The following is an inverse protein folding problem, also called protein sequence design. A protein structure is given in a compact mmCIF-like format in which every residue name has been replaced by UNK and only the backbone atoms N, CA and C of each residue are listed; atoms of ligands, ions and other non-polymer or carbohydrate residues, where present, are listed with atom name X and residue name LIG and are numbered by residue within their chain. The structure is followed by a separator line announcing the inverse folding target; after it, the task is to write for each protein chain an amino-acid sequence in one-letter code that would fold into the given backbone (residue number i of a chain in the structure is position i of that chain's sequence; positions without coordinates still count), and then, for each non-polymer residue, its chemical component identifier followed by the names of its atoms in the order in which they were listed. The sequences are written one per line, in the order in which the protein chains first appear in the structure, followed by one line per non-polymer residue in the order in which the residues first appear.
data_IF_549784603449
#
_entry.id   IF_549784603449
#
_cell.length_a   1.000
_cell.length_b   1.000
_cell.length_c   1.000
_cell.angle_alpha   90.00
_cell.angle_beta   90.00
_cell.angle_gamma   90.00
#
_symmetry.space_group_name_H-M   'P 1'
#
loop_
_entity.id
_entity.type
_entity.pdbx_description
1 polymer ?
#
# COMPACT_ATOMS: atom_id res chain seq x y z
N UNK A 1 29.06 -37.94 -52.71
CA UNK A 1 28.89 -36.63 -51.99
C UNK A 1 28.02 -36.44 -51.51
N UNK A 2 27.59 -36.11 -50.76
CA UNK A 2 26.33 -35.11 -50.42
C UNK A 2 26.15 -34.19 -49.13
N UNK A 3 26.25 -33.04 -49.81
CA UNK A 3 26.83 -31.80 -48.39
C UNK A 3 25.63 -31.67 -47.94
N UNK A 4 25.18 -31.90 -46.36
CA UNK A 4 24.38 -31.25 -45.88
C UNK A 4 24.98 -30.08 -45.46
N UNK A 5 23.94 -28.53 -45.80
CA UNK A 5 24.11 -27.78 -45.49
C UNK A 5 23.56 -27.67 -43.88
N UNK A 6 23.97 -27.02 -42.83
CA UNK A 6 23.60 -27.06 -41.78
C UNK A 6 23.05 -25.30 -41.71
N UNK A 7 22.13 -25.35 -41.53
CA UNK A 7 21.52 -23.66 -41.21
C UNK A 7 21.47 -23.39 -39.98
N UNK A 8 22.39 -22.72 -38.84
CA UNK A 8 22.17 -22.17 -37.85
C UNK A 8 21.37 -21.17 -37.85
N UNK A 9 20.27 -21.27 -36.98
CA UNK A 9 19.35 -20.76 -36.42
C UNK A 9 19.74 -19.55 -35.41
N UNK A 10 20.18 -18.58 -35.66
CA UNK A 10 20.59 -17.17 -34.54
C UNK A 10 19.37 -16.54 -33.80
N UNK A 11 18.46 -17.21 -32.73
CA UNK A 11 17.77 -16.63 -31.97
C UNK A 11 18.70 -15.26 -31.47
N UNK A 12 17.79 -14.12 -32.10
CA UNK A 12 18.63 -13.05 -31.30
C UNK A 12 17.37 -12.57 -30.36
N UNK A 13 17.66 -13.01 -29.21
CA UNK A 13 16.81 -12.72 -28.15
C UNK A 13 16.74 -10.84 -27.80
N UNK A 14 15.68 -10.50 -28.38
CA UNK A 14 15.14 -9.54 -28.06
C UNK A 14 14.73 -8.74 -26.94
N UNK A 15 15.89 -8.10 -26.02
CA UNK A 15 15.73 -7.69 -25.18
C UNK A 15 14.55 -6.54 -25.08
N UNK A 16 14.05 -6.25 -24.21
CA UNK A 16 12.94 -5.43 -24.04
C UNK A 16 13.84 -4.26 -23.78
N UNK A 17 13.59 -3.34 -25.06
CA UNK A 17 13.94 -2.07 -24.47
C UNK A 17 12.62 -1.21 -23.97
N UNK A 18 13.17 -0.68 -22.90
CA UNK A 18 12.33 -0.14 -22.08
C UNK A 18 12.69 0.95 -22.56
N UNK A 19 10.89 1.81 -22.74
CA UNK A 19 10.98 2.92 -23.32
C UNK A 19 11.52 3.94 -22.13
N UNK A 20 11.59 4.37 -22.42
CA UNK A 20 12.32 5.83 -21.25
C UNK A 20 10.94 6.81 -21.54
N UNK A 21 10.07 6.82 -20.49
CA UNK A 21 9.16 7.23 -20.52
C UNK A 21 9.32 8.54 -20.05
N UNK A 22 8.98 9.97 -20.74
CA UNK A 22 9.10 11.28 -20.44
C UNK A 22 7.98 11.76 -18.71
N UNK A 23 7.96 10.88 -18.01
CA UNK A 23 6.71 11.53 -17.29
C UNK A 23 7.13 12.83 -16.18
N UNK A 24 6.20 13.28 -16.47
CA UNK A 24 6.27 14.74 -16.30
C UNK A 24 5.98 14.88 -14.34
N UNK A 25 6.84 16.06 -13.74
CA UNK A 25 6.84 15.53 -12.39
C UNK A 25 5.78 16.60 -11.97
N UNK A 26 5.04 15.84 -11.04
CA UNK A 26 3.82 16.86 -10.55
C UNK A 26 4.25 17.93 -9.91
N UNK A 27 4.28 18.97 -9.68
CA UNK A 27 4.68 19.80 -8.33
C UNK A 27 3.61 20.02 -7.29
N UNK A 28 3.79 20.29 -6.23
CA UNK A 28 3.36 19.87 -4.93
C UNK A 28 3.95 20.63 -4.04
N UNK A 29 2.96 21.01 -2.69
CA UNK A 29 3.88 21.48 -1.38
C UNK A 29 3.19 20.16 0.14
N UNK A 30 4.20 20.12 0.62
CA UNK A 30 4.41 19.24 1.85
C UNK A 30 3.95 20.39 3.00
N UNK A 31 2.92 20.07 3.62
CA UNK A 31 3.12 21.34 4.81
C UNK A 31 3.44 20.56 6.05
N UNK A 32 4.74 21.34 6.33
CA UNK A 32 5.47 21.45 7.63
C UNK A 32 4.73 21.39 8.92
N UNK A 33 4.45 20.40 10.06
CA UNK A 33 4.41 20.52 11.20
C UNK A 33 3.15 20.10 11.25
N UNK A 34 2.29 19.85 10.28
CA UNK A 34 1.22 19.41 10.57
C UNK A 34 0.41 18.81 11.57
N UNK A 35 0.80 17.84 11.59
CA UNK A 35 0.34 16.89 12.68
C UNK A 35 0.75 17.62 14.27
N UNK A 36 0.10 17.66 14.93
CA UNK A 36 0.00 18.35 16.65
C UNK A 36 -0.23 16.64 17.39
N UNK A 37 1.36 16.29 17.90
CA UNK A 37 1.13 15.27 18.98
C UNK A 37 1.37 16.00 20.28
N UNK A 38 0.65 15.53 21.29
CA UNK A 38 0.96 15.74 22.39
C UNK A 38 2.59 15.79 22.90
N UNK A 39 2.87 16.37 24.65
CA UNK A 39 4.36 16.79 24.59
C UNK A 39 4.64 14.99 25.28
N UNK A 40 5.83 14.81 24.65
CA UNK A 40 6.08 13.46 25.32
C UNK A 40 5.62 12.29 24.02
N UNK A 41 5.13 12.54 22.65
CA UNK A 41 4.21 11.54 21.99
C UNK A 41 5.35 11.87 20.71
N UNK A 42 5.51 10.36 20.32
CA UNK A 42 5.96 10.40 19.15
C UNK A 42 5.60 9.86 17.99
N UNK A 43 5.21 9.86 16.83
CA UNK A 43 5.17 8.63 15.76
C UNK A 43 6.98 7.62 15.83
N UNK A 44 6.26 6.50 16.06
CA UNK A 44 7.56 5.23 15.58
C UNK A 44 7.35 5.45 14.36
N UNK A 45 7.40 3.92 13.64
CA UNK A 45 7.13 3.35 12.25
C UNK A 45 5.74 3.79 11.68
N UNK A 46 5.39 4.67 10.71
CA UNK A 46 4.34 4.86 10.25
C UNK A 46 3.82 3.88 8.90
N UNK A 47 2.66 2.71 9.14
CA UNK A 47 2.49 2.37 8.12
C UNK A 47 1.10 2.61 7.61
N UNK A 48 0.48 3.27 8.65
CA UNK A 48 -0.79 3.47 8.24
C UNK A 48 -1.53 5.18 8.15
N UNK A 49 -1.83 5.60 7.57
CA UNK A 49 -2.63 6.63 7.31
C UNK A 49 -4.28 6.56 6.13
N UNK A 50 -5.14 7.07 7.25
CA UNK A 50 -6.78 7.20 6.47
C UNK A 50 -7.38 8.82 7.21
N UNK A 51 -8.34 8.93 6.28
CA UNK A 51 -9.03 10.07 6.24
C UNK A 51 -10.74 9.75 6.52
N UNK A 52 -11.66 10.01 7.13
CA UNK A 52 -12.73 10.28 6.70
C UNK A 52 -13.66 11.02 6.25
N UNK A 53 -15.12 11.25 6.08
CA UNK A 53 -16.00 11.77 5.87
C UNK A 53 -15.68 13.26 5.75
N UNK A 54 -15.55 13.40 7.15
CA UNK A 54 -15.08 14.68 8.22
C UNK A 54 -14.05 15.41 7.83
N UNK A 55 -12.99 14.76 7.26
CA UNK A 55 -11.75 15.08 7.19
C UNK A 55 -10.68 14.65 8.09
N UNK A 56 -11.51 14.18 9.56
CA UNK A 56 -10.75 13.47 10.92
C UNK A 56 -9.39 13.04 9.94
N UNK A 57 -8.06 12.95 10.61
CA UNK A 57 -6.95 11.84 9.84
C UNK A 57 -6.85 10.87 11.09
N UNK A 58 -6.74 9.57 10.61
CA UNK A 58 -6.59 8.67 11.55
C UNK A 58 -5.14 7.97 10.47
N UNK A 59 -4.19 7.77 12.39
CA UNK A 59 -3.12 7.04 12.09
C UNK A 59 -2.27 6.11 12.81
N UNK A 60 -1.85 5.07 12.06
CA UNK A 60 -1.73 3.71 12.38
C UNK A 60 -0.22 3.39 12.65
N UNK A 61 0.46 3.66 13.86
CA UNK A 61 1.57 3.72 13.96
C UNK A 61 2.27 2.55 14.72
N UNK A 62 3.61 1.85 14.44
CA UNK A 62 4.13 0.97 15.47
C UNK A 62 4.68 1.10 16.67
N UNK A 63 4.16 2.51 17.22
CA UNK A 63 4.97 3.12 18.04
C UNK A 63 6.16 3.57 18.61
N UNK A 64 6.91 3.89 19.94
CA UNK A 64 8.20 3.82 20.50
C UNK A 64 8.94 3.08 20.80
N UNK A 65 7.74 1.62 20.55
CA UNK A 65 8.69 0.56 21.69
C UNK A 65 8.86 -0.45 21.12
N UNK A 66 8.29 -0.91 20.17
CA UNK A 66 8.92 -2.50 19.31
C UNK A 66 9.28 -1.69 18.05
N UNK A 67 10.31 -2.58 17.84
CA UNK A 67 11.34 -2.90 16.52
C UNK A 67 10.84 -4.04 15.13
N UNK A 68 9.77 -4.53 15.67
CA UNK A 68 8.96 -5.81 14.98
C UNK A 68 7.67 -5.67 15.68
N UNK A 69 6.81 -7.59 15.37
CA UNK A 69 6.15 -7.94 15.87
C UNK A 69 6.43 -7.95 17.20
N UNK A 70 5.39 -7.87 18.11
CA UNK A 70 5.46 -7.99 19.94
C UNK A 70 3.95 -8.15 20.43
N UNK A 71 3.67 -8.83 20.81
CA UNK A 71 2.55 -9.10 22.23
C UNK A 71 2.26 -7.96 23.10
N UNK A 72 2.74 -6.92 22.54
CA UNK A 72 2.64 -5.80 23.94
C UNK A 72 1.62 -4.75 23.69
N UNK A 73 0.91 -4.38 24.69
CA UNK A 73 -0.25 -3.54 24.35
C UNK A 73 0.46 -2.08 23.79
N UNK A 74 1.40 -1.72 24.23
CA UNK A 74 2.28 -0.43 23.46
C UNK A 74 2.79 -1.05 22.06
N UNK A 75 2.52 -1.80 21.31
CA UNK A 75 3.19 -2.12 20.10
C UNK A 75 2.64 -1.80 18.87
N UNK A 76 1.68 -1.11 19.16
CA UNK A 76 0.57 -0.13 17.71
C UNK A 76 0.13 0.78 18.29
N UNK A 77 0.05 1.52 17.69
CA UNK A 77 -1.16 3.10 18.77
C UNK A 77 -2.19 3.52 17.17
N UNK A 78 -2.93 3.28 17.03
CA UNK A 78 -4.01 4.18 16.55
C UNK A 78 -4.97 5.20 16.64
N UNK A 79 -3.92 6.49 16.17
CA UNK A 79 -4.37 7.82 16.64
C UNK A 79 -5.27 8.80 15.46
N UNK A 80 -6.30 9.68 16.40
CA UNK A 80 -7.22 10.43 15.85
C UNK A 80 -6.70 11.74 15.58
N UNK A 81 -6.76 12.42 14.71
CA UNK A 81 -6.51 14.14 14.50
C UNK A 81 -7.36 14.44 13.79
N UNK A 82 -7.68 15.98 13.99
CA UNK A 82 -8.78 16.70 13.54
C UNK A 82 -8.23 17.02 11.70
N UNK A 83 -8.89 17.94 11.29
CA UNK A 83 -9.13 18.04 10.05
C UNK A 83 -7.56 19.00 9.66
N UNK A 84 -7.21 19.54 11.26
CA UNK A 84 -6.06 20.46 11.05
C UNK A 84 -4.95 20.22 11.87
N UNK A 85 -4.70 18.96 11.88
CA UNK A 85 -3.58 18.12 12.47
C UNK A 85 -3.62 18.21 14.12
N UNK A 86 -4.41 18.69 14.46
CA UNK A 86 -4.26 18.51 16.12
C UNK A 86 -4.86 16.78 16.72
N UNK A 87 -4.20 16.38 17.75
CA UNK A 87 -4.84 14.97 18.32
C UNK A 87 -5.94 15.34 18.92
N UNK A 88 -6.58 14.29 18.84
CA UNK A 88 -7.95 13.87 19.53
C UNK A 88 -8.01 12.78 20.46
N UNK A 89 -7.42 11.84 20.50
CA UNK A 89 -7.90 10.59 21.28
C UNK A 89 -7.38 9.47 20.51
N UNK A 90 -6.33 8.41 21.46
CA UNK A 90 -5.84 7.07 20.56
C UNK A 90 -6.90 6.32 20.67
N UNK A 91 -7.33 5.55 19.83
CA UNK A 91 -8.80 4.46 19.77
C UNK A 91 -8.03 3.28 20.06
N UNK A 92 -8.47 2.02 20.89
CA UNK A 92 -7.77 0.83 21.11
C UNK A 92 -7.13 1.02 21.95
N UNK A 93 -6.37 1.64 22.68
CA UNK A 93 -5.59 1.80 23.60
C UNK A 93 -5.87 0.53 24.50
N UNK A 94 -4.53 0.15 24.48
CA UNK A 94 -3.97 -1.30 25.08
C UNK A 94 -4.94 -2.61 24.46
N UNK A 95 -5.40 -2.65 23.65
CA UNK A 95 -6.00 -3.41 22.68
C UNK A 95 -5.04 -4.77 22.52
N UNK A 96 -5.96 -5.83 23.13
CA UNK A 96 -4.83 -7.40 22.74
C UNK A 96 -4.31 -7.56 21.85
N UNK A 97 -5.31 -7.04 20.04
CA UNK A 97 -4.94 -7.43 18.86
C UNK A 97 -3.66 -6.33 18.43
N UNK A 98 -2.99 -5.76 19.32
CA UNK A 98 -1.97 -4.38 19.15
C UNK A 98 -0.71 -5.82 19.08
N UNK A 99 -0.29 -5.83 18.06
CA UNK A 99 1.34 -6.37 17.90
C UNK A 99 2.36 -5.59 16.48
N UNK A 100 1.65 -5.70 15.16
CA UNK A 100 2.62 -4.84 14.59
C UNK A 100 1.40 -4.01 13.39
N UNK A 101 1.34 -3.24 13.41
CA UNK A 101 0.26 -2.11 12.68
C UNK A 101 0.66 -2.22 11.20
N UNK A 102 0.07 -2.15 10.65
CA UNK A 102 0.38 -2.55 8.96
C UNK A 102 -0.72 -1.46 7.92
N UNK A 103 -1.84 -1.15 8.02
CA UNK A 103 -2.59 -0.56 7.57
C UNK A 103 -3.70 0.26 8.25
N UNK A 104 -4.47 0.77 8.00
CA UNK A 104 -5.90 1.75 8.25
C UNK A 104 -6.61 2.21 7.28
N UNK A 105 -7.96 2.10 7.05
CA UNK A 105 -9.10 2.25 6.33
C UNK A 105 -10.07 2.83 6.77
N UNK A 106 -10.54 3.81 6.31
CA UNK A 106 -12.23 4.57 6.46
C UNK A 106 -12.79 3.83 4.89
N UNK A 107 -14.25 3.09 5.70
CA UNK A 107 -15.76 3.08 4.89
C UNK A 107 -16.60 3.92 4.67
N UNK A 108 -17.48 3.40 3.76
CA UNK A 108 -18.17 4.28 2.83
C UNK A 108 -19.57 4.77 4.60
N UNK A 109 -19.12 4.44 5.81
CA UNK A 109 -19.71 4.77 7.17
C UNK A 109 -18.87 5.25 7.81
N UNK A 110 -18.18 5.42 7.32
CA UNK A 110 -16.69 6.29 8.20
C UNK A 110 -16.31 4.98 9.80
N UNK A 111 -16.53 3.74 9.22
CA UNK A 111 -15.82 2.65 10.48
C UNK A 111 -14.66 2.65 9.82
N UNK A 112 -14.03 2.67 11.24
CA UNK A 112 -12.07 2.44 11.39
C UNK A 112 -11.75 1.04 10.79
N UNK A 113 -10.93 0.87 10.04
CA UNK A 113 -10.72 -0.51 10.08
C UNK A 113 -9.14 -0.61 9.83
N UNK A 114 -8.46 -1.40 10.97
CA UNK A 114 -7.59 -1.47 11.10
C UNK A 114 -6.68 -2.92 11.52
N UNK A 115 -5.91 -2.77 10.35
CA UNK A 115 -5.06 -4.39 10.04
C UNK A 115 -4.01 -4.36 10.76
N UNK A 116 -3.93 -5.33 11.15
CA UNK A 116 -2.55 -5.53 12.45
C UNK A 116 -1.69 -7.22 11.78
N UNK A 117 -0.60 -7.05 11.09
CA UNK A 117 -0.36 -8.07 10.61
C UNK A 117 0.45 -8.74 11.51
N UNK A 118 1.17 -8.61 12.54
CA UNK A 118 1.27 -9.58 13.87
C UNK A 118 0.96 -10.20 14.19
N UNK A 119 -0.26 -9.96 14.62
CA UNK A 119 -1.60 -10.54 15.14
C UNK A 119 -2.14 -11.64 13.65
N UNK A 120 -2.08 -11.51 13.25
CA UNK A 120 -2.85 -11.96 11.98
C UNK A 120 -4.33 -11.22 12.13
N UNK A 121 -4.68 -10.10 12.24
CA UNK A 121 -6.02 -9.81 12.45
C UNK A 121 -6.38 -8.56 11.64
N UNK A 122 -7.70 -8.29 11.31
CA UNK A 122 -8.55 -7.29 10.41
C UNK A 122 -9.99 -6.37 11.78
N UNK A 123 -9.50 -5.47 11.76
CA UNK A 123 -10.34 -5.20 13.30
C UNK A 123 -11.27 -3.84 12.95
N UNK A 124 -12.51 -3.44 12.43
CA UNK A 124 -13.56 -2.61 12.41
C UNK A 124 -13.89 -2.26 13.55
N UNK A 125 -13.90 -0.93 13.71
CA UNK A 125 -14.45 0.08 14.47
C UNK A 125 -15.29 0.71 14.09
N UNK A 126 -16.30 1.18 15.32
CA UNK A 126 -16.81 2.49 14.42
C UNK A 126 -16.60 3.57 15.14
N UNK A 127 -17.74 5.28 14.51
CA UNK A 127 -16.68 6.01 14.69
C UNK A 127 -16.45 6.25 16.25
N UNK A 128 -17.12 5.67 17.36
CA UNK A 128 -16.88 6.14 18.79
C UNK A 128 -15.61 5.10 19.30
N UNK A 129 -14.97 4.57 18.06
CA UNK A 129 -13.46 3.56 18.63
C UNK A 129 -13.97 2.64 19.39
N UNK A 130 -15.12 1.82 19.02
CA UNK A 130 -15.68 0.34 19.65
C UNK A 130 -15.51 -0.68 18.75
N UNK A 131 -14.85 -1.47 18.62
CA UNK A 131 -15.20 -2.73 17.98
C UNK A 131 -16.20 -3.81 17.57
N UNK A 132 -16.77 -4.01 16.23
CA UNK A 132 -17.70 -4.06 15.67
C UNK A 132 -17.36 -5.15 15.02
N UNK A 133 -16.33 -5.36 14.49
CA UNK A 133 -15.92 -6.78 13.73
C UNK A 133 -14.75 -6.81 13.96
N UNK A 134 -14.62 -8.44 13.92
CA UNK A 134 -13.25 -8.95 13.95
C UNK A 134 -12.64 -10.02 12.82
N UNK A 135 -11.80 -9.91 11.98
CA UNK A 135 -11.73 -11.07 10.75
C UNK A 135 -9.75 -11.96 11.44
N UNK A 136 -10.31 -12.99 11.16
CA UNK A 136 -8.79 -13.43 11.98
C UNK A 136 -8.77 -13.96 13.66
N UNK A 137 -7.95 -14.20 13.72
CA UNK A 137 -7.28 -14.34 15.35
C UNK A 137 -6.64 -14.48 15.81
N UNK A 138 -5.26 -13.92 16.76
CA UNK A 138 -4.23 -13.94 17.03
C UNK A 138 -3.81 -15.18 17.75
N UNK A 139 -2.88 -16.04 17.70
CA UNK A 139 -2.57 -17.29 17.89
C UNK A 139 -2.04 -17.17 19.27
N UNK A 140 -2.58 -18.25 19.80
CA UNK A 140 -2.37 -18.77 21.19
C UNK A 140 -1.22 -19.64 21.11
N UNK A 141 -0.20 -19.50 22.59
CA UNK A 141 0.83 -20.49 22.51
C UNK A 141 0.89 -21.96 22.55
N UNK A 142 -0.31 -22.18 22.00
CA UNK A 142 -0.58 -23.89 21.49
C UNK A 142 -0.39 -23.93 20.21
N UNK A 143 -0.91 -22.95 19.65
CA UNK A 143 -1.13 -22.76 18.03
C UNK A 143 0.16 -23.23 17.33
N UNK A 144 0.20 -23.92 15.84
CA UNK A 144 1.40 -23.94 15.24
C UNK A 144 1.47 -22.30 14.73
N UNK A 145 3.12 -22.14 14.22
CA UNK A 145 3.38 -20.27 14.75
C UNK A 145 2.81 -19.56 15.30
N UNK A 146 3.03 -19.69 16.55
CA UNK A 146 2.47 -19.02 17.85
C UNK A 146 2.93 -17.65 18.08
N UNK A 147 4.35 -17.60 17.57
CA UNK A 147 4.83 -16.33 17.48
C UNK A 147 4.82 -15.64 16.14
N UNK A 148 4.68 -14.09 16.34
CA UNK A 148 4.32 -12.92 15.18
C UNK A 148 4.89 -13.00 13.77
N UNK A 149 5.67 -13.50 14.15
CA UNK A 149 7.21 -13.72 12.99
C UNK A 149 7.62 -15.01 12.49
N UNK A 150 6.94 -16.06 13.37
CA UNK A 150 7.49 -17.30 13.01
C UNK A 150 6.65 -17.85 12.20
N UNK A 151 6.92 -18.52 10.71
CA UNK A 151 6.09 -19.46 9.79
C UNK A 151 7.45 -20.40 9.71
N UNK A 152 6.05 -21.44 9.34
CA UNK A 152 6.84 -22.49 8.73
C UNK A 152 7.60 -22.61 7.12
N UNK A 153 8.32 -23.13 6.60
CA UNK A 153 8.62 -23.06 5.23
C UNK A 153 9.15 -24.70 4.87
N UNK A 154 7.90 -24.73 3.93
CA UNK A 154 6.78 -23.94 2.93
C UNK A 154 6.01 -23.69 4.36
N UNK A 155 5.05 -23.06 3.67
CA UNK A 155 4.16 -21.86 4.76
C UNK A 155 3.04 -23.44 4.40
N UNK A 156 2.43 -23.27 5.76
CA UNK A 156 1.10 -24.20 5.74
C UNK A 156 0.07 -23.66 4.72
N UNK A 157 -0.71 -24.98 4.52
CA UNK A 157 -2.35 -24.31 3.57
C UNK A 157 -3.05 -23.26 4.29
N UNK A 158 -3.40 -22.48 3.48
CA UNK A 158 -4.38 -21.13 3.86
C UNK A 158 -5.35 -21.62 4.68
N UNK A 159 -6.33 -21.37 5.32
CA UNK A 159 -7.21 -21.87 6.50
C UNK A 159 -8.21 -21.00 6.07
N UNK A 160 -9.64 -20.94 5.42
CA UNK A 160 -10.63 -20.06 5.22
C UNK A 160 -10.86 -19.20 6.66
N UNK A 161 -11.09 -17.90 6.46
CA UNK A 161 -11.60 -17.13 8.09
C UNK A 161 -10.00 -16.61 8.73
N UNK A 162 -9.28 -17.44 8.12
CA UNK A 162 -7.94 -17.08 9.05
C UNK A 162 -6.58 -16.16 8.20
N UNK A 163 -6.12 -15.42 8.82
CA UNK A 163 -5.04 -15.08 7.82
C UNK A 163 -3.46 -15.45 8.38
N UNK A 164 -1.91 -15.33 7.23
CA UNK A 164 -1.25 -14.98 8.16
C UNK A 164 -0.47 -13.84 7.53
N UNK A 165 -0.12 -12.64 8.13
CA UNK A 165 0.43 -11.27 8.01
C UNK A 165 -0.75 -10.66 6.64
N UNK A 166 -1.78 -10.58 7.09
CA UNK A 166 -2.62 -9.55 6.31
C UNK A 166 -2.41 -8.17 6.00
N UNK A 167 -2.52 -7.30 4.73
CA UNK A 167 -1.92 -6.39 4.47
C UNK A 167 -2.80 -5.23 4.28
N UNK A 168 -3.94 -5.26 3.80
CA UNK A 168 -5.22 -4.06 3.35
C UNK A 168 -6.24 -4.39 2.90
N UNK A 169 -7.21 -3.59 3.56
CA UNK A 169 -8.33 -3.74 2.87
C UNK A 169 -9.22 -3.43 2.07
N UNK A 170 -10.43 -3.04 1.67
CA UNK A 170 -11.57 -2.35 0.47
C UNK A 170 -12.49 -3.07 0.17
N UNK A 171 -13.53 -2.58 -0.24
CA UNK A 171 -15.29 -2.72 -0.42
C UNK A 171 -15.38 -2.17 -1.27
N UNK A 172 -16.53 -3.01 -2.49
CA UNK A 172 -17.19 -3.33 -2.89
C UNK A 172 -18.06 -1.78 -3.03
N UNK A 173 -19.44 -1.13 -3.61
CA UNK A 173 -20.14 -0.64 -4.29
C UNK A 173 -21.64 -1.34 -2.94
N UNK A 174 -21.21 -2.53 -3.23
CA UNK A 174 -22.52 -3.46 -2.19
C UNK A 174 -22.06 -3.83 -0.95
N UNK A 175 -20.64 -3.06 -0.36
CA UNK A 175 -20.20 -3.46 0.98
C UNK A 175 -19.60 -4.60 1.16
N UNK A 176 -19.32 -5.51 -0.15
CA UNK A 176 -18.36 -6.83 0.69
C UNK A 176 -16.87 -6.15 0.42
N UNK A 177 -16.32 -7.32 1.31
CA UNK A 177 -15.01 -7.18 2.01
C UNK A 177 -13.99 -7.93 1.12
N UNK A 178 -13.12 -7.13 0.81
CA UNK A 178 -11.94 -7.51 0.37
C UNK A 178 -10.78 -7.66 1.27
N UNK A 179 -10.25 -8.37 1.42
CA UNK A 179 -8.76 -8.34 2.61
C UNK A 179 -7.53 -9.26 1.72
N UNK A 180 -6.81 -8.11 1.49
CA UNK A 180 -5.41 -9.08 1.16
C UNK A 180 -4.66 -10.04 1.81
N UNK A 181 -3.78 -10.92 2.08
CA UNK A 181 -3.31 -12.44 3.12
C UNK A 181 -2.48 -12.82 2.21
N UNK A 182 -1.14 -11.39 2.02
CA UNK A 182 0.30 -11.06 1.54
C UNK A 182 1.39 -11.24 1.56
N UNK A 183 1.77 -11.24 2.98
CA UNK A 183 3.08 -12.03 3.25
C UNK A 183 2.97 -13.09 3.23
N UNK A 184 2.40 -13.88 3.51
CA UNK A 184 2.31 -15.47 3.81
C UNK A 184 1.18 -16.65 2.79
N UNK A 185 0.71 -15.79 2.90
CA UNK A 185 -1.02 -16.64 1.68
C UNK A 185 -0.92 -16.74 0.44
N UNK A 186 -0.38 -14.96 0.14
CA UNK A 186 -0.31 -14.96 -1.76
C UNK A 186 -1.71 -14.91 -2.01
N UNK A 187 -3.00 -14.40 -1.34
CA UNK A 187 -4.24 -14.39 -1.58
C UNK A 187 -5.09 -13.12 -1.60
N UNK A 188 -6.03 -13.11 -1.69
CA UNK A 188 -7.17 -11.72 -1.73
C UNK A 188 -8.15 -12.70 -1.06
N UNK A 189 -9.07 -12.55 0.18
CA UNK A 189 -10.18 -12.83 0.74
C UNK A 189 -11.15 -12.31 0.57
N UNK A 190 -12.76 -12.57 0.62
CA UNK A 190 -13.72 -12.03 -0.11
C UNK A 190 -14.66 -12.73 1.06
N UNK A 191 -15.36 -11.55 1.64
CA UNK A 191 -16.52 -11.40 2.33
C UNK A 191 -17.57 -11.01 1.96
N UNK A 192 -18.45 -11.23 2.58
CA UNK A 192 -20.01 -10.61 1.67
C UNK A 192 -19.87 -9.19 3.13
N UNK A 193 -21.16 -8.04 3.12
CA UNK A 193 -21.12 -7.41 3.79
C UNK A 193 -21.29 -7.18 5.43
N UNK A 194 -21.79 -8.80 5.83
CA UNK A 194 -22.30 -8.67 6.77
C UNK A 194 -20.83 -9.58 8.05
N UNK A 195 -19.58 -9.49 7.08
CA UNK A 195 -18.55 -10.51 7.33
C UNK A 195 -18.81 -12.06 7.13
N UNK A 196 -19.41 -12.76 6.84
CA UNK A 196 -19.44 -13.80 6.42
C UNK A 196 -18.23 -14.32 5.24
N UNK A 197 -17.65 -15.11 5.53
CA UNK A 197 -16.86 -15.64 4.14
C UNK A 197 -17.48 -16.15 2.92
N UNK A 198 -17.35 -15.28 2.00
CA UNK A 198 -17.08 -15.86 0.51
C UNK A 198 -16.72 -17.06 -0.23
N UNK A 199 -15.40 -16.34 -0.65
CA UNK A 199 -14.14 -17.43 -0.95
C UNK A 199 -12.87 -16.69 -1.01
N UNK A 200 -11.68 -16.87 -1.44
CA UNK A 200 -10.40 -16.39 -2.04
C UNK A 200 -9.44 -16.96 -3.04
N UNK A 201 -8.89 -16.40 -3.47
CA UNK A 201 -8.52 -16.14 -4.96
C UNK A 201 -6.78 -16.36 -4.78
N UNK A 202 -6.40 -16.30 -5.54
CA UNK A 202 -4.31 -16.78 -5.79
C UNK A 202 -3.57 -17.50 -4.89
N UNK A 203 -2.95 -17.53 -5.59
CA UNK A 203 -1.51 -18.45 -5.46
C UNK A 203 -0.40 -17.93 -4.99
N UNK A 204 0.29 -18.50 -4.48
CA UNK A 204 2.15 -17.60 -4.69
C UNK A 204 2.87 -18.07 -6.20
N UNK A 205 3.48 -17.04 -7.03
CA UNK A 205 3.59 -17.49 -8.09
C UNK A 205 3.50 -15.98 -8.68
N UNK A 206 4.17 -15.54 -10.18
CA UNK A 206 3.99 -14.61 -11.35
C UNK A 206 3.36 -14.93 -12.29
N UNK A 207 2.40 -15.63 -12.40
CA UNK A 207 1.36 -15.54 -13.48
C UNK A 207 0.38 -14.73 -12.89
N UNK A 208 -0.51 -14.59 -14.51
CA UNK A 208 -1.99 -13.85 -14.12
C UNK A 208 -2.55 -14.44 -12.46
N UNK A 209 -3.18 -13.76 -12.17
CA UNK A 209 -3.82 -14.39 -10.75
C UNK A 209 -3.42 -14.86 -10.04
N UNK A 210 -1.96 -15.22 -10.00
CA UNK A 210 -0.99 -15.26 -8.81
C UNK A 210 0.08 -14.22 -8.15
N UNK A 211 0.47 -14.51 -6.86
CA UNK A 211 0.87 -13.06 -6.45
C UNK A 211 2.02 -13.46 -5.74
N UNK A 212 2.88 -12.37 -5.22
CA UNK A 212 4.25 -12.77 -4.77
C UNK A 212 4.14 -11.43 -3.83
N UNK A 213 3.58 -11.17 -2.46
CA UNK A 213 3.10 -10.44 -1.51
C UNK A 213 2.84 -9.12 -2.64
N UNK A 214 0.79 -9.58 -2.36
CA UNK A 214 -0.17 -8.76 -2.73
C UNK A 214 -0.57 -7.93 -1.15
N UNK A 215 0.03 -6.33 -1.36
CA UNK A 215 0.52 -5.51 -0.16
C UNK A 215 -0.21 -4.46 -0.63
N UNK A 216 -1.14 -3.99 -1.10
CA UNK A 216 -2.10 -3.10 -1.46
C UNK A 216 -3.70 -3.24 -2.11
N UNK A 217 -4.47 -2.84 -1.91
CA UNK A 217 -5.87 -3.65 -2.57
C UNK A 217 -6.74 -2.15 -2.81
N UNK A 218 -7.26 -1.40 -3.80
CA UNK A 218 -8.00 -0.39 -4.19
C UNK A 218 -9.25 -1.32 -4.74
N UNK A 219 -10.55 -0.28 -5.33
CA UNK A 219 -11.38 -0.83 -5.51
C UNK A 219 -11.94 0.29 -6.10
N UNK A 220 -12.25 0.32 -7.40
CA UNK A 220 -12.80 1.84 -7.98
C UNK A 220 -14.41 1.81 -7.95
N UNK A 221 -14.73 2.97 -8.57
CA UNK A 221 -16.40 3.31 -8.60
C UNK A 221 -17.00 1.97 -9.81
N UNK A 222 -16.35 1.57 -10.55
CA UNK A 222 -16.83 0.48 -11.67
C UNK A 222 -16.62 -1.29 -10.80
N UNK A 223 -15.89 -1.32 -9.54
CA UNK A 223 -16.29 -2.59 -8.83
C UNK A 223 -14.95 -2.86 -9.25
N UNK A 224 -14.00 -2.53 -10.14
CA UNK A 224 -12.65 -3.32 -10.41
C UNK A 224 -11.97 -2.86 -9.41
N UNK A 225 -10.87 -4.49 -9.09
CA UNK A 225 -10.29 -4.58 -8.30
C UNK A 225 -8.85 -4.20 -8.17
N UNK A 226 -8.10 -3.41 -7.63
CA UNK A 226 -6.70 -3.37 -8.06
C UNK A 226 -5.85 -3.62 -6.88
N UNK A 227 -4.86 -4.85 -7.38
CA UNK A 227 -4.13 -5.43 -5.97
C UNK A 227 -2.74 -5.14 -6.49
N UNK A 228 -2.06 -4.73 -5.29
CA UNK A 228 -0.54 -4.05 -5.50
C UNK A 228 0.44 -5.14 -5.44
N UNK A 229 0.78 -6.10 -6.10
CA UNK A 229 1.28 -7.58 -6.26
C UNK A 229 2.71 -6.97 -6.07
N UNK A 230 3.15 -6.00 -5.14
CA UNK A 230 4.67 -5.52 -4.94
C UNK A 230 5.79 -6.17 -4.87
N UNK A 231 5.87 -7.87 -4.83
CA UNK A 231 7.54 -8.45 -5.08
C UNK A 231 7.37 -8.99 -6.35
N UNK A 232 6.49 -8.76 -7.20
CA UNK A 232 6.42 -8.93 -9.05
C UNK A 232 6.33 -7.62 -9.33
N UNK A 233 6.28 -6.36 -8.73
CA UNK A 233 6.50 -5.22 -9.27
C UNK A 233 5.04 -5.03 -10.29
N UNK A 234 3.97 -5.15 -10.08
CA UNK A 234 2.88 -5.40 -10.89
C UNK A 234 1.28 -4.71 -10.25
N UNK A 235 0.76 -4.05 -10.71
CA UNK A 235 -0.84 -4.13 -9.94
C UNK A 235 -1.41 -5.43 -11.09
N UNK A 236 -2.59 -5.87 -10.89
CA UNK A 236 -3.47 -6.62 -10.99
C UNK A 236 -4.58 -6.38 -10.95
N UNK A 237 -5.60 -6.53 -11.90
CA UNK A 237 -6.61 -5.86 -11.64
C UNK A 237 -7.71 -7.23 -12.09
N UNK A 238 -9.11 -7.03 -11.46
CA UNK A 238 -9.83 -8.30 -11.18
C UNK A 238 -11.39 -8.14 -11.04
N UNK A 239 -12.25 -8.47 -11.33
CA UNK A 239 -13.75 -8.26 -10.78
C UNK A 239 -14.08 -8.55 -10.03
N UNK A 240 -15.19 -8.56 -9.08
CA UNK A 240 -15.51 -8.53 -8.05
C UNK A 240 -16.11 -10.09 -7.58
N UNK A 241 -15.60 -11.03 -8.57
CA UNK A 241 -15.67 -12.47 -8.23
C UNK A 241 -14.19 -13.17 -8.59
N UNK A 242 -12.96 -12.38 -8.47
CA UNK A 242 -11.52 -12.59 -8.64
C UNK A 242 -11.22 -13.13 -9.82
N UNK A 243 -11.92 -12.71 -10.97
CA UNK A 243 -11.77 -12.90 -12.79
C UNK A 243 -10.38 -12.28 -12.59
N UNK A 244 -9.31 -12.46 -12.96
CA UNK A 244 -8.46 -11.92 -13.64
C UNK A 244 -8.91 -11.08 -14.91
N UNK A 245 -8.23 -9.53 -14.94
CA UNK A 245 -8.84 -9.13 -15.94
C UNK A 245 -7.65 -8.30 -17.05
N UNK A 246 -6.44 -7.72 -16.44
CA UNK A 246 -5.50 -7.28 -16.84
C UNK A 246 -4.32 -6.76 -15.86
N UNK A 247 -3.25 -6.72 -16.33
CA UNK A 247 -2.04 -5.99 -15.68
C UNK A 247 -1.26 -5.26 -15.69
N UNK A 248 -0.47 -4.49 -15.01
CA UNK A 248 0.15 -2.97 -15.40
C UNK A 248 1.55 -3.11 -14.60
N UNK A 249 2.33 -2.35 -15.24
CA UNK A 249 4.44 -2.55 -14.50
C UNK A 249 4.03 -0.88 -14.33
N UNK A 250 4.97 -0.39 -13.30
CA UNK A 250 5.38 1.27 -13.64
C UNK A 250 6.81 1.20 -13.62
N UNK A 251 7.11 1.18 -15.05
CA UNK A 251 8.82 1.23 -15.25
C UNK A 251 9.49 2.46 -15.43
N UNK A 252 9.27 3.35 -14.79
CA UNK A 252 9.76 4.68 -14.70
C UNK A 252 11.33 4.86 -14.27
N UNK A 253 12.59 4.90 -14.69
CA UNK A 253 13.51 5.00 -14.03
C UNK A 253 13.73 5.82 -12.96
N UNK A 254 14.69 5.69 -12.61
CA UNK A 254 15.22 6.32 -10.91
C UNK A 254 15.67 7.79 -10.99
N UNK A 255 15.70 8.90 -11.22
CA UNK A 255 16.62 10.34 -11.58
C UNK A 255 18.04 9.78 -10.86
N UNK A 256 19.00 9.90 -11.34
CA UNK A 256 20.42 9.56 -11.03
C UNK A 256 20.87 10.89 -10.39
N UNK A 257 21.74 9.90 -9.80
CA UNK A 257 22.41 10.54 -8.42
C UNK A 257 21.80 10.94 -6.95
N UNK A 258 20.12 10.22 -7.22
CA UNK A 258 19.62 10.39 -5.82
C UNK A 258 19.77 8.89 -4.99
N UNK A 259 19.97 9.07 -3.60
CA UNK A 259 20.53 8.10 -3.19
C UNK A 259 19.40 7.11 -2.21
N UNK A 260 19.47 6.27 -1.88
CA UNK A 260 18.09 6.07 -1.01
C UNK A 260 18.87 6.17 0.86
N UNK A 261 17.75 6.35 1.21
CA UNK A 261 17.85 6.52 2.76
C UNK A 261 18.67 5.98 3.82
N UNK A 262 18.67 4.76 3.40
CA UNK A 262 19.59 3.38 4.08
C UNK A 262 19.97 2.49 3.08
N UNK A 263 20.96 1.93 3.68
CA UNK A 263 22.21 1.46 2.80
C UNK A 263 22.46 2.00 1.27
N UNK A 264 23.36 0.58 0.25
CA UNK A 264 23.90 1.46 -0.78
C UNK A 264 22.87 2.03 -1.72
N UNK A 265 23.01 2.35 -2.76
CA UNK A 265 21.92 2.27 -4.06
C UNK A 265 21.95 0.98 -4.59
N UNK A 266 20.90 0.59 -4.78
CA UNK A 266 21.00 -0.93 -5.74
C UNK A 266 21.59 -0.85 -6.81
N UNK A 267 21.67 -1.79 -7.62
CA UNK A 267 21.81 -1.52 -9.15
C UNK A 267 21.86 -3.20 -9.70
N UNK A 268 21.68 -3.07 -10.85
CA UNK A 268 21.59 -4.41 -11.89
C UNK A 268 19.85 -5.07 -11.62
N UNK A 269 19.88 -5.77 -11.22
CA UNK A 269 18.48 -7.02 -10.60
C UNK A 269 17.99 -6.54 -9.70
N UNK A 270 19.28 -5.56 -8.41
CA UNK A 270 18.37 -5.33 -7.29
C UNK A 270 17.47 -4.00 -7.69
N UNK A 271 18.06 -3.43 -8.51
CA UNK A 271 17.12 -1.80 -8.38
C UNK A 271 15.87 -2.44 -9.62
N UNK A 272 16.15 -3.48 -10.67
CA UNK A 272 15.13 -3.56 -10.74
C UNK A 272 13.86 -4.28 -10.04
N UNK A 273 14.41 -4.89 -9.05
CA UNK A 273 13.20 -5.67 -8.38
C UNK A 273 12.64 -4.49 -7.44
N UNK A 274 13.10 -3.09 -7.12
CA UNK A 274 12.51 -1.91 -6.81
C UNK A 274 11.81 -1.45 -7.49
N UNK A 275 12.08 -1.09 -8.38
CA UNK A 275 11.74 0.18 -9.53
C UNK A 275 9.94 -0.15 -9.74
N UNK A 276 8.81 0.97 -9.10
CA UNK A 276 7.86 0.49 -9.37
C UNK A 276 6.97 -0.48 -8.79
N UNK A 277 7.82 -1.01 -7.39
CA UNK A 277 6.97 -2.00 -7.21
C UNK A 277 5.63 -1.25 -5.84
N UNK A 278 4.60 -1.47 -6.05
CA UNK A 278 3.68 -0.98 -5.55
C UNK A 278 3.21 -1.16 -4.00
N UNK A 279 3.69 -0.24 -3.40
CA UNK A 279 3.53 -0.91 -1.79
C UNK A 279 2.21 -0.02 -0.85
N UNK A 280 1.39 1.19 -1.83
CA UNK A 280 0.31 1.45 -1.97
C UNK A 280 -0.61 1.87 -2.72
N UNK A 281 -1.90 2.03 -2.71
CA UNK A 281 -2.39 2.39 -3.95
C UNK A 281 -4.16 3.22 -3.31
N UNK A 282 -3.88 4.13 -3.50
CA UNK A 282 -5.29 4.82 -3.31
C UNK A 282 -5.89 5.15 -4.39
N UNK A 283 -7.39 5.67 -4.53
CA UNK A 283 -7.99 5.54 -6.09
C UNK A 283 -8.71 6.55 -5.36
N UNK A 284 -8.77 8.30 -5.29
CA UNK A 284 -9.86 9.12 -4.51
C UNK A 284 -10.95 9.52 -5.41
N UNK A 285 -12.44 9.48 -4.55
CA UNK A 285 -13.38 9.92 -4.88
C UNK A 285 -13.25 10.51 -5.94
N UNK A 286 -14.72 10.30 -6.84
CA UNK A 286 -14.81 11.03 -7.85
C UNK A 286 -15.47 10.49 -9.58
N UNK A 287 -15.71 11.37 -10.32
CA UNK A 287 -15.93 10.87 -11.65
C UNK A 287 -14.98 10.72 -12.89
N UNK A 288 -14.04 10.91 -12.86
CA UNK A 288 -13.14 10.56 -13.39
C UNK A 288 -11.40 10.32 -12.52
N UNK A 289 -12.03 8.90 -11.88
CA UNK A 289 -10.99 8.51 -10.93
C UNK A 289 -9.78 8.24 -11.84
N UNK A 290 -8.39 8.59 -10.98
CA UNK A 290 -6.90 8.39 -10.84
C UNK A 290 -6.65 7.18 -9.92
N UNK A 291 -5.73 6.74 -9.67
CA UNK A 291 -4.79 5.80 -8.37
C UNK A 291 -3.68 6.77 -8.71
N UNK A 292 -3.22 6.98 -6.68
CA UNK A 292 -2.11 7.16 -6.72
C UNK A 292 -1.45 6.07 -5.91
N UNK A 293 -0.12 5.74 -6.45
CA UNK A 293 1.04 4.60 -5.64
C UNK A 293 2.14 5.01 -5.14
N UNK A 294 1.89 4.53 -3.99
CA UNK A 294 3.24 4.42 -3.66
C UNK A 294 4.17 3.77 -3.81
N UNK A 295 5.83 4.12 -4.07
CA UNK A 295 6.65 3.00 -4.73
C UNK A 295 7.08 2.31 -2.97
N UNK A 296 8.09 1.75 -3.00
CA UNK A 296 8.58 1.49 -2.07
C UNK A 296 9.90 1.91 -1.37
N UNK A 297 10.62 1.72 -0.17
CA UNK A 297 11.92 2.50 0.07
C UNK A 297 12.19 3.26 -0.90
N UNK A 298 12.99 2.60 -1.40
CA UNK A 298 13.77 3.53 -2.83
C UNK A 298 13.20 2.71 -4.31
N UNK A 299 13.33 3.73 -5.19
CA UNK A 299 12.95 5.47 -5.30
C UNK A 299 12.78 6.27 -4.29
N UNK A 300 11.48 5.90 -3.55
CA UNK A 300 10.33 6.55 -3.02
C UNK A 300 9.69 7.69 -3.35
N UNK A 301 9.07 7.11 -4.41
CA UNK A 301 7.98 8.18 -4.93
C UNK A 301 6.82 7.52 -5.28
N UNK A 302 5.98 8.77 -5.32
CA UNK A 302 4.52 8.48 -5.70
C UNK A 302 4.11 8.99 -6.98
N UNK A 303 3.41 7.83 -7.63
CA UNK A 303 2.85 8.08 -8.75
C UNK A 303 1.34 8.31 -8.91
N UNK A 304 1.09 9.16 -10.02
CA UNK A 304 -0.14 9.52 -10.31
C UNK A 304 -0.55 8.60 -11.51
N UNK A 305 -1.43 7.91 -12.09
CA UNK A 305 -1.63 6.41 -12.91
C UNK A 305 -3.14 5.95 -12.91
N UNK A 306 -3.61 6.64 -14.47
CA UNK A 306 -4.71 6.38 -14.55
C UNK A 306 -5.34 4.76 -15.12
N UNK A 307 -6.50 4.53 -14.35
CA UNK A 307 -6.79 3.11 -13.94
C UNK A 307 -6.69 2.26 -15.32
N UNK A 308 -6.37 2.17 -16.47
CA UNK A 308 -5.62 1.69 -17.52
C UNK A 308 -4.18 1.20 -16.82
N UNK A 309 -3.18 1.73 -16.44
CA UNK A 309 -1.76 1.83 -16.30
C UNK A 309 -0.89 2.64 -16.48
N UNK A 310 -1.82 4.01 -17.10
CA UNK A 310 -0.50 5.13 -18.08
C UNK A 310 -0.09 5.72 -16.61
N UNK A 311 1.02 6.04 -16.66
CA UNK A 311 2.21 6.99 -15.77
C UNK A 311 1.28 8.21 -16.26
N UNK A 312 1.27 9.46 -15.51
CA UNK A 312 0.28 10.48 -15.41
C UNK A 312 1.61 11.27 -14.99
N UNK A 313 2.04 10.88 -13.79
CA UNK A 313 3.23 12.27 -13.39
C UNK A 313 3.60 11.00 -11.90
N UNK A 314 5.04 11.67 -11.54
CA UNK A 314 5.85 11.44 -10.37
C UNK A 314 5.73 12.68 -9.68
N UNK A 315 5.79 11.99 -8.51
CA UNK A 315 5.57 12.66 -7.16
C UNK A 315 6.79 12.42 -6.22
N UNK A 316 7.70 13.61 -6.07
CA UNK A 316 8.84 13.49 -5.25
C UNK A 316 10.15 12.25 -5.36
N UNK A 317 10.81 11.85 -4.18
CA UNK A 317 11.99 11.37 -4.61
C UNK A 317 12.17 10.89 -3.33
N UNK A 318 13.22 9.57 -3.30
CA UNK A 318 14.01 9.62 -1.83
C UNK A 318 14.34 10.75 -1.38
N UNK A 319 14.41 10.71 0.63
CA UNK A 319 15.63 11.37 0.98
C UNK A 319 14.51 11.35 2.85
N UNK A 320 15.01 12.31 2.97
CA UNK A 320 14.88 12.39 5.05
C UNK A 320 13.66 13.89 4.77
N UNK A 321 13.40 15.10 3.95
CA UNK A 321 13.47 16.12 3.98
C UNK A 321 11.94 16.03 3.45
N UNK A 322 10.87 17.34 3.86
CA UNK A 322 9.72 17.54 2.83
C UNK A 322 10.00 17.29 1.60
N UNK A 323 8.89 16.73 0.99
CA UNK A 323 8.99 16.43 -0.56
C UNK A 323 9.67 15.43 -1.11
N UNK A 324 10.07 14.44 -0.21
CA UNK A 324 11.13 13.13 -0.01
C UNK A 324 10.63 12.45 0.75
N UNK A 325 10.55 10.96 0.45
CA UNK A 325 10.17 10.27 1.20
C UNK A 325 11.10 8.79 1.01
N UNK A 326 10.50 8.00 1.97
CA UNK A 326 11.58 6.57 2.70
C UNK A 326 10.05 5.55 3.58
N UNK A 327 9.95 4.66 2.25
CA UNK A 327 9.12 3.73 3.03
C UNK A 327 7.42 4.56 2.32
N UNK A 328 6.88 5.61 1.60
CA UNK A 328 5.83 5.70 1.35
C UNK A 328 4.72 4.16 1.59
N UNK A 329 4.52 4.03 2.87
CA UNK A 329 4.01 2.32 3.44
C UNK A 329 2.13 2.71 2.71
N UNK A 330 1.56 3.59 3.56
CA UNK A 330 0.54 3.80 2.95
C UNK A 330 -0.14 4.72 2.30
N UNK A 331 -1.07 5.57 1.45
CA UNK A 331 -1.53 6.78 0.91
C UNK A 331 -2.61 6.94 1.38
N UNK A 332 -3.39 7.83 2.01
CA UNK A 332 -4.70 8.34 1.85
C UNK A 332 -4.80 9.70 0.86
N UNK A 333 -5.40 10.04 -0.07
CA UNK A 333 -6.39 10.09 -1.11
C UNK A 333 -7.43 10.58 -0.81
N UNK A 334 -8.26 11.88 0.21
CA UNK A 334 -9.66 12.29 -0.23
C UNK A 334 -9.90 13.21 -1.21
N UNK A 335 -8.95 13.52 -1.55
CA UNK A 335 -8.92 14.48 -3.57
C UNK A 335 -8.22 14.09 -4.35
N UNK A 336 -8.43 14.27 -5.63
CA UNK A 336 -7.05 14.56 -6.51
C UNK A 336 -5.77 15.52 -6.56
N UNK A 337 -6.14 16.09 -5.42
CA UNK A 337 -5.17 17.46 -4.98
C UNK A 337 -4.77 17.70 -3.64
N UNK A 338 -5.46 16.54 -2.82
CA UNK A 338 -5.01 16.36 -1.47
C UNK A 338 -4.48 15.09 -0.85
N UNK A 339 -2.88 14.32 -0.63
CA UNK A 339 -2.44 13.29 -0.34
C UNK A 339 -1.91 13.56 0.79
N UNK A 340 -2.12 12.43 1.73
CA UNK A 340 -1.25 11.90 3.38
C UNK A 340 -0.34 10.76 2.99
N UNK A 341 0.57 10.74 2.57
CA UNK A 341 1.88 9.70 2.87
C UNK A 341 2.26 9.49 4.55
N UNK A 342 2.16 7.94 4.58
CA UNK A 342 2.60 7.67 5.93
C UNK A 342 3.72 6.89 5.85
N UNK A 343 4.80 7.28 6.48
CA UNK A 343 6.18 6.75 6.35
C UNK A 343 7.02 6.14 7.08
N UNK A 344 7.43 4.52 6.95
CA UNK A 344 7.83 3.63 7.88
C UNK A 344 8.96 4.30 8.08
N UNK A 345 9.91 4.26 7.16
CA UNK A 345 11.41 4.67 7.45
C UNK A 345 11.71 5.92 7.69
N UNK A 346 10.82 7.14 7.99
CA UNK A 346 10.85 8.18 8.69
C UNK A 346 9.93 8.95 9.69
N UNK A 347 9.18 7.87 10.37
CA UNK A 347 8.70 7.94 11.26
C UNK A 347 7.72 9.00 11.01
N UNK A 348 6.95 9.45 9.97
CA UNK A 348 6.27 10.93 9.97
C UNK A 348 4.94 10.44 9.27
N UNK A 349 4.15 11.56 8.98
CA UNK A 349 3.20 11.38 7.53
C UNK A 349 3.43 12.87 7.29
N UNK A 350 3.48 12.93 5.95
CA UNK A 350 2.97 14.32 5.16
C UNK A 350 2.20 14.59 4.73
N UNK A 351 1.25 15.12 4.85
CA UNK A 351 0.28 16.29 3.97
C UNK A 351 0.40 16.99 2.55
N UNK A 352 0.39 16.45 1.75
CA UNK A 352 0.61 16.75 0.16
C UNK A 352 -0.02 17.39 -0.34
N UNK A 353 -0.21 19.16 -0.97
CA UNK A 353 -0.98 19.49 -1.81
C UNK A 353 -0.39 19.40 -2.80
N UNK A 354 -1.17 18.69 -3.76
CA UNK A 354 -0.62 19.23 -5.45
C UNK A 354 -1.43 20.16 -6.30
N UNK A 355 -0.54 20.56 -6.93
CA UNK A 355 -0.65 21.53 -7.77
C UNK A 355 -1.26 21.19 -9.25
N UNK A 356 -2.10 21.99 -9.68
CA UNK A 356 -2.47 21.63 -11.31
C UNK A 356 -0.91 22.31 -12.00
N UNK A 357 -0.50 21.40 -13.22
CA UNK A 357 0.65 21.88 -13.95
C UNK A 357 -0.45 23.15 -14.57
N UNK A 358 1.44 24.02 -14.37
CA UNK A 358 1.08 25.79 -14.68
C UNK A 358 1.04 25.68 -16.56
N UNK A 359 -0.44 26.25 -16.76
CA UNK A 359 -0.70 25.74 -18.66
C UNK A 359 0.45 26.79 -18.59
N UNK A 360 1.69 26.56 -19.21
CA UNK A 360 2.78 27.30 -20.20
C UNK A 360 1.21 27.80 -21.07
N UNK A 361 1.54 28.99 -21.37
CA UNK A 361 0.52 30.21 -21.84
C UNK A 361 1.70 30.56 -22.73
N UNK A 362 1.88 29.86 -24.26
CA UNK A 362 2.85 30.06 -25.39
C UNK A 362 2.49 31.31 -25.48
N UNK A 363 3.16 32.36 -25.10
CA UNK A 363 3.21 34.00 -26.31
C UNK A 363 3.44 33.32 -27.10
N UNK A 364 2.00 33.26 -28.03
CA UNK A 364 2.31 34.12 -29.21
C UNK A 364 3.06 35.43 -29.88
N UNK A 365 4.65 35.13 -29.90
CA UNK A 365 5.20 36.53 -30.90
C UNK A 365 4.19 36.95 -31.61
N UNK A 366 3.52 38.46 -31.97
CA UNK A 366 3.21 38.64 -33.05
C UNK A 366 3.72 38.97 -34.51
#
# INVERSE_FOLDING_TARGET
MKFCVVASIVLLSALPLFAQQNVPEIPFDSVPDFFKLPSGMNFGEVPGVAVDSKGNIYVFTRSNTATGPAYAPAAAQLLEFSPRGDFMREIGKGLYAWSEAHTVRIDKNDNIWAIDKGSDMVIMFNQAGRVKMVFGRRKESADEESKPWEHVNPPLPAVNGLFRQPTDVAWDSEGNIYITDGYINSRVAKYDKNGDWVKSWGTKGTGPGQFNLPHAIAIDRNNNIYVGDRSNRRIQVFDTEGAFLRMFTIDVPPPPGIPPVNGDTPTGARLAAVIGAPNSICIPPGQNQVMFVGESTYPGRLFKVSLDGKVLGVIGRSGRQLKQFSGAHQLACPSETEIYAAETSNWRVQKLILRPPTQTTSARSK
#
